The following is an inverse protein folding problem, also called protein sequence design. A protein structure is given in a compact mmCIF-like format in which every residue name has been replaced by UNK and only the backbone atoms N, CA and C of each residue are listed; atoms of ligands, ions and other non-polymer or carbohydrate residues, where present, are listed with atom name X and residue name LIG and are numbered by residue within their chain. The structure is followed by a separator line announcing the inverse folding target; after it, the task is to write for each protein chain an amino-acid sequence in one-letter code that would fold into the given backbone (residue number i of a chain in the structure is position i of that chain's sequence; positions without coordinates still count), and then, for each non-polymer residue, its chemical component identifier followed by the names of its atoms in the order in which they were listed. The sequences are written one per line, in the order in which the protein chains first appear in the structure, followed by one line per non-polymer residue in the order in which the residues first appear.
data_IF_321758578644
#
_entry.id   IF_321758578644
#
_cell.length_a   1.000
_cell.length_b   1.000
_cell.length_c   1.000
_cell.angle_alpha   90.00
_cell.angle_beta   90.00
_cell.angle_gamma   90.00
#
_symmetry.space_group_name_H-M   'P 1'
#
loop_
_entity.id
_entity.type
_entity.pdbx_description
1 polymer ?
#
# COMPACT_ATOMS: atom_id res chain seq x y z
N UNK A 1 6.27 1.52 -0.10
CA UNK A 1 6.39 0.25 0.42
C UNK A 1 7.73 0.96 1.19
N UNK A 2 7.99 1.74 2.15
CA UNK A 2 9.13 1.56 3.26
C UNK A 2 10.22 0.43 3.69
N UNK A 3 11.19 0.37 3.75
CA UNK A 3 11.94 -0.91 4.34
C UNK A 3 12.16 -0.31 5.97
N UNK A 4 11.23 -0.50 6.89
CA UNK A 4 11.45 -0.21 8.30
C UNK A 4 10.22 -0.72 8.82
N UNK A 5 10.19 -1.48 9.65
CA UNK A 5 9.52 -2.42 10.69
C UNK A 5 9.00 -0.96 12.04
N UNK A 6 8.46 -0.53 11.65
CA UNK A 6 7.75 0.31 12.86
C UNK A 6 7.53 -1.01 14.37
N UNK A 7 8.06 -1.02 15.07
CA UNK A 7 7.87 -2.18 16.56
C UNK A 7 5.78 -1.28 16.88
N UNK A 8 5.72 -0.57 16.13
CA UNK A 8 4.40 0.00 16.97
C UNK A 8 4.06 1.23 16.30
N UNK A 9 2.90 0.85 15.35
CA UNK A 9 2.37 2.30 14.40
C UNK A 9 1.24 2.45 14.15
N UNK A 10 0.80 3.69 13.75
CA UNK A 10 -0.93 3.49 13.07
C UNK A 10 -0.90 2.54 12.21
N UNK A 11 -2.32 1.85 12.31
CA UNK A 11 -2.44 1.27 10.96
C UNK A 11 -3.16 2.01 9.66
N UNK A 12 -2.54 1.18 8.01
CA UNK A 12 -2.57 1.68 6.92
C UNK A 12 -4.19 1.27 6.67
N UNK A 13 -4.76 0.40 7.49
CA UNK A 13 -6.26 -0.52 7.05
C UNK A 13 -6.98 -0.04 8.46
N UNK A 14 -8.33 0.12 8.27
CA UNK A 14 -8.91 -0.11 9.26
C UNK A 14 -9.28 -1.44 9.84
N UNK A 15 -9.51 -1.74 11.14
CA UNK A 15 -10.17 -2.89 11.35
C UNK A 15 -11.66 -3.15 10.67
N UNK A 16 -12.28 -2.43 11.03
CA UNK A 16 -13.77 -2.44 10.11
C UNK A 16 -13.46 -3.30 8.88
N UNK A 17 -14.54 -4.48 9.10
CA UNK A 17 -15.32 -4.71 8.23
C UNK A 17 -15.71 -4.32 6.86
N UNK A 18 -14.35 -4.23 5.61
CA UNK A 18 -14.77 -3.38 4.90
C UNK A 18 -14.84 -4.76 3.34
N UNK A 19 -15.97 -4.60 2.84
CA UNK A 19 -15.56 -5.78 1.49
C UNK A 19 -14.67 -5.43 0.74
N UNK A 20 -14.65 -6.88 0.19
CA UNK A 20 -13.02 -6.61 -0.62
C UNK A 20 -13.10 -6.29 -1.85
N UNK A 21 -12.29 -4.67 -1.76
CA UNK A 21 -11.72 -3.66 -2.78
C UNK A 21 -10.69 -4.04 -3.64
N UNK A 22 -11.20 -4.71 -5.00
CA UNK A 22 -10.07 -4.77 -5.74
C UNK A 22 -9.64 -3.68 -6.43
N UNK A 23 -8.05 -3.79 -6.74
CA UNK A 23 -7.26 -3.05 -6.44
C UNK A 23 -6.22 -3.34 -7.91
N UNK A 24 -6.15 -2.60 -9.04
CA UNK A 24 -5.29 -2.81 -9.97
C UNK A 24 -3.96 -2.46 -9.95
N UNK A 25 -2.88 -2.34 -9.89
CA UNK A 25 -1.67 -1.49 -10.08
C UNK A 25 -1.56 -1.35 -11.63
N UNK A 26 -1.87 0.28 -12.23
CA UNK A 26 -1.35 1.08 -13.01
C UNK A 26 0.28 1.61 -13.22
N UNK A 27 1.20 2.01 -11.81
CA UNK A 27 2.00 2.26 -12.00
C UNK A 27 2.78 1.46 -10.59
N UNK A 28 4.23 0.99 -10.95
CA UNK A 28 5.21 0.37 -9.78
C UNK A 28 6.69 1.15 -10.61
N UNK A 29 7.02 2.52 -9.41
CA UNK A 29 8.48 2.67 -9.56
C UNK A 29 9.28 2.09 -8.37
N UNK A 30 10.22 2.18 -8.37
CA UNK A 30 11.88 1.18 -7.52
C UNK A 30 12.59 2.67 -7.36
N UNK A 31 12.64 3.31 -6.22
CA UNK A 31 13.74 4.50 -5.86
C UNK A 31 14.91 3.67 -5.39
N UNK A 32 16.04 4.82 -5.92
CA UNK A 32 17.68 4.03 -5.51
C UNK A 32 17.63 4.24 -3.88
N UNK A 33 16.57 4.42 -3.09
CA UNK A 33 16.98 4.50 -1.65
C UNK A 33 16.24 3.45 -0.91
N UNK A 34 15.43 2.34 -2.08
CA UNK A 34 15.19 1.31 -1.41
C UNK A 34 13.10 1.41 -1.05
N UNK A 35 12.99 2.74 -1.79
CA UNK A 35 11.43 2.74 -1.35
C UNK A 35 10.58 2.49 -3.10
N UNK A 36 9.50 1.76 -2.88
CA UNK A 36 8.38 1.13 -3.83
C UNK A 36 7.37 2.34 -4.16
N UNK A 37 7.17 2.86 -5.25
CA UNK A 37 5.39 3.48 -5.23
C UNK A 37 5.47 2.27 -6.33
N UNK A 38 3.94 2.41 -5.12
CA UNK A 38 2.88 1.53 -6.18
C UNK A 38 1.51 2.52 -6.21
N UNK A 39 1.01 2.95 -7.71
CA UNK A 39 -0.39 3.40 -7.37
C UNK A 39 -0.98 1.96 -7.65
N UNK A 40 -2.40 2.26 -7.38
CA UNK A 40 -3.66 1.28 -7.54
C UNK A 40 -4.42 2.26 -7.56
N UNK A 41 -5.51 1.92 -8.86
CA UNK A 41 -6.72 1.82 -9.48
C UNK A 41 -7.76 1.24 -8.43
N UNK A 42 -8.58 1.77 -8.57
CA UNK A 42 -10.10 1.52 -7.87
C UNK A 42 -11.15 0.43 -8.84
N UNK A 43 -11.14 -0.88 -8.68
CA UNK A 43 -12.12 -1.47 -9.62
C UNK A 43 -12.85 -1.55 -8.73
N UNK A 44 -14.33 -1.32 -9.95
CA UNK A 44 -15.92 -1.27 -9.18
C UNK A 44 -15.97 -2.73 -10.01
#
# INVERSE_FOLDING_TARGET
MFPVLLGAGKRLFSATDKDRQNLRVVESETYRNGVQKLVYDVVH
#
